data_IF_874634241406
#
_entry.id   IF_874634241406
#
_cell.length_a   1.000
_cell.length_b   1.000
_cell.length_c   1.000
_cell.angle_alpha   90.00
_cell.angle_beta   90.00
_cell.angle_gamma   90.00
#
_symmetry.space_group_name_H-M   'P 1'
#
loop_
_entity.id
_entity.type
_entity.pdbx_description
1 polymer ?
#
# COMPACT_ATOMS: atom_id res chain seq x y z
N UNK A 1 11.31 1.89 8.26
CA UNK A 1 11.41 1.25 9.52
C UNK A 1 10.84 2.43 10.98
N UNK A 2 9.52 2.12 11.60
CA UNK A 2 8.71 2.99 11.78
C UNK A 2 9.66 3.88 13.36
N UNK A 3 9.42 4.97 13.91
CA UNK A 3 9.90 5.45 14.44
C UNK A 3 9.35 4.95 15.89
N UNK A 4 8.15 4.67 15.91
CA UNK A 4 7.16 3.72 17.28
C UNK A 4 7.24 2.14 16.14
N UNK A 5 7.93 1.22 17.33
CA UNK A 5 7.36 -0.58 17.21
C UNK A 5 5.96 -0.13 16.59
N UNK A 6 5.58 -1.22 15.17
CA UNK A 6 4.78 -1.22 14.13
C UNK A 6 4.32 -2.43 15.43
N UNK A 7 2.79 -2.82 15.34
CA UNK A 7 1.93 -3.95 15.90
C UNK A 7 1.59 -4.35 14.68
N UNK A 8 0.58 -5.80 14.96
CA UNK A 8 -0.14 -6.46 14.52
C UNK A 8 -1.04 -7.28 14.93
N UNK A 9 -2.38 -7.73 14.61
CA UNK A 9 -3.15 -8.60 15.04
C UNK A 9 -3.53 -9.46 13.86
N UNK A 10 -3.95 -10.36 13.81
CA UNK A 10 -4.76 -11.19 13.03
C UNK A 10 -5.96 -12.09 13.46
N UNK A 11 -6.89 -12.58 12.67
CA UNK A 11 -7.89 -13.23 13.47
C UNK A 11 -8.49 -13.91 11.90
N UNK A 12 -7.93 -15.06 10.98
CA UNK A 12 -8.17 -16.02 9.97
C UNK A 12 -8.31 -14.70 9.15
N UNK A 13 -8.97 -14.09 7.96
CA UNK A 13 -8.28 -13.02 7.08
C UNK A 13 -8.65 -11.49 7.37
N UNK A 14 -9.09 -11.38 8.80
CA UNK A 14 -9.10 -10.01 9.48
C UNK A 14 -7.38 -9.92 9.81
N UNK A 15 -6.89 -8.22 9.45
CA UNK A 15 -6.07 -7.86 9.94
C UNK A 15 -5.89 -6.33 10.62
N UNK A 16 -5.28 -6.09 11.95
CA UNK A 16 -5.06 -4.84 12.26
C UNK A 16 -3.67 -4.71 12.20
N UNK A 17 -3.14 -3.55 11.96
CA UNK A 17 -2.13 -2.71 11.77
C UNK A 17 -2.14 -1.21 12.53
N UNK A 18 -1.12 -1.43 13.45
CA UNK A 18 -0.94 -0.21 14.63
C UNK A 18 0.59 0.03 13.72
N UNK A 19 0.50 1.42 13.25
CA UNK A 19 2.13 1.84 12.66
C UNK A 19 2.05 3.60 12.89
N UNK A 20 3.08 3.87 13.25
CA UNK A 20 3.50 5.33 13.42
C UNK A 20 5.02 5.63 12.71
N UNK A 21 5.07 5.58 11.38
CA UNK A 21 6.07 6.33 10.51
C UNK A 21 5.53 7.18 9.85
N UNK A 22 6.40 8.39 9.66
CA UNK A 22 6.84 9.59 9.46
C UNK A 22 6.44 9.30 8.41
N UNK A 23 6.37 8.76 7.11
CA UNK A 23 5.75 8.99 5.89
C UNK A 23 5.71 7.51 5.23
N UNK A 24 4.82 7.30 4.29
CA UNK A 24 5.11 6.63 2.79
C UNK A 24 5.31 6.65 1.83
N UNK A 25 6.47 7.73 1.28
CA UNK A 25 6.70 8.45 -0.04
C UNK A 25 8.08 8.94 0.17
N UNK A 26 8.75 9.29 -1.39
CA UNK A 26 10.12 9.82 -1.70
C UNK A 26 10.81 8.66 -0.89
N UNK A 27 11.77 9.81 -0.13
CA UNK A 27 12.78 9.32 0.38
C UNK A 27 12.49 8.51 1.47
N UNK A 28 11.10 8.37 2.03
CA UNK A 28 10.85 7.88 3.15
C UNK A 28 10.06 5.95 3.26
N UNK A 29 10.43 5.75 3.53
CA UNK A 29 9.51 4.57 3.64
C UNK A 29 9.43 3.77 4.89
N UNK A 30 8.85 4.60 5.30
CA UNK A 30 8.80 4.23 7.06
C UNK A 30 6.76 3.77 7.10
N UNK A 31 6.55 2.29 6.89
CA UNK A 31 5.41 1.64 6.68
C UNK A 31 5.28 0.29 7.67
N UNK A 32 4.52 0.01 8.52
CA UNK A 32 4.31 -1.26 8.71
C UNK A 32 3.78 -2.18 7.41
N UNK A 33 4.48 -3.45 7.68
CA UNK A 33 3.78 -4.72 6.20
C UNK A 33 3.11 -5.83 7.39
N UNK A 34 2.66 -6.40 7.18
CA UNK A 34 1.92 -8.02 6.89
C UNK A 34 2.27 -8.13 5.49
N UNK A 35 2.88 -9.33 5.00
CA UNK A 35 3.29 -9.63 3.80
C UNK A 35 3.93 -10.70 3.41
N UNK A 36 3.41 -11.41 2.62
CA UNK A 36 3.70 -12.81 1.96
C UNK A 36 5.03 -12.68 0.90
N UNK A 37 6.28 -12.89 0.76
CA UNK A 37 7.26 -13.21 -0.12
C UNK A 37 6.86 -14.35 -1.18
N UNK A 38 6.90 -13.63 -2.21
CA UNK A 38 7.18 -14.58 -3.40
C UNK A 38 5.90 -14.52 -4.32
N UNK A 39 4.65 -13.56 -3.83
CA UNK A 39 3.40 -13.60 -3.87
C UNK A 39 3.11 -12.69 -4.82
N UNK A 40 3.70 -11.79 -5.17
CA UNK A 40 3.07 -10.93 -7.03
C UNK A 40 3.69 -11.58 -7.67
N UNK A 41 3.03 -12.64 -8.82
CA UNK A 41 4.08 -13.30 -9.89
C UNK A 41 4.13 -12.05 -10.95
N UNK A 42 4.79 -12.03 -12.17
CA UNK A 42 5.09 -10.75 -13.26
C UNK A 42 4.04 -10.61 -13.87
N UNK A 43 2.55 -11.33 -13.78
CA UNK A 43 1.00 -11.14 -14.57
C UNK A 43 0.47 -11.43 -13.22
N UNK A 44 -0.11 -10.71 -13.18
CA UNK A 44 -1.88 -11.10 -11.98
C UNK A 44 -1.63 -9.59 -10.76
N UNK A 45 -2.83 -10.38 -9.95
CA UNK A 45 -3.15 -9.28 -8.60
C UNK A 45 -2.88 -9.47 -7.53
N UNK A 46 -2.96 -8.11 -6.51
CA UNK A 46 -3.47 -8.00 -5.37
C UNK A 46 -4.04 -7.40 -4.89
N UNK A 47 -4.88 -8.02 -4.47
CA UNK A 47 -6.30 -7.24 -3.55
C UNK A 47 -6.41 -7.30 -1.86
N UNK A 48 -7.31 -6.33 -1.58
CA UNK A 48 -7.68 -6.35 -0.02
C UNK A 48 -8.21 -5.51 0.38
N UNK A 49 -9.04 -5.34 1.18
CA UNK A 49 -10.12 -4.39 1.65
C UNK A 49 -9.84 -4.23 3.16
N UNK A 50 -9.95 -2.34 2.43
CA UNK A 50 -9.12 -1.59 3.80
C UNK A 50 -10.83 -1.49 4.82
N UNK A 51 -11.36 -2.04 5.81
CA UNK A 51 -13.00 -2.06 6.60
C UNK A 51 -12.74 -0.13 7.03
N UNK A 52 -11.66 -0.21 7.75
CA UNK A 52 -11.60 1.47 8.37
C UNK A 52 -10.00 1.70 8.62
N UNK A 53 -9.44 2.89 8.94
CA UNK A 53 -8.80 2.84 9.28
C UNK A 53 -8.82 4.83 10.43
N UNK A 54 -7.87 5.02 11.75
CA UNK A 54 -7.71 5.94 11.99
C UNK A 54 -6.61 6.59 11.64
N UNK A 55 -6.79 8.09 11.89
CA UNK A 55 -5.41 8.81 11.40
C UNK A 55 -4.54 9.52 12.70
N UNK A 56 -3.58 9.81 12.30
CA UNK A 56 -2.78 10.48 13.16
C UNK A 56 -2.18 11.64 12.68
N UNK A 57 -3.17 11.82 11.37
CA UNK A 57 -3.47 13.55 10.56
C UNK A 57 -4.05 12.68 9.42
N UNK A 58 -4.72 13.62 8.64
CA UNK A 58 -5.30 13.65 7.47
C UNK A 58 -4.96 12.96 6.30
N UNK A 59 -3.18 12.58 6.43
CA UNK A 59 -2.37 11.85 5.23
C UNK A 59 -2.56 10.49 5.44
N UNK A 60 -2.29 10.03 6.64
CA UNK A 60 -2.32 8.91 7.30
C UNK A 60 -3.24 7.79 6.58
N UNK A 61 -2.38 6.70 5.95
CA UNK A 61 -2.75 5.76 5.03
C UNK A 61 -2.75 4.27 4.74
N UNK A 62 -3.62 3.49 4.41
CA UNK A 62 -3.40 2.11 4.38
C UNK A 62 -3.76 1.23 3.42
N UNK A 63 -3.56 0.49 2.60
CA UNK A 63 -3.40 -0.41 1.36
C UNK A 63 -2.70 -1.66 1.06
N UNK A 64 -2.46 -1.48 0.12
CA UNK A 64 -1.85 -2.22 -0.75
C UNK A 64 -0.05 -2.27 -1.38
N UNK A 65 0.65 -3.06 -0.71
CA UNK A 65 2.24 -3.03 -1.86
C UNK A 65 2.34 -4.25 -2.68
N UNK A 66 3.09 -4.19 -3.73
CA UNK A 66 3.70 -5.11 -4.51
C UNK A 66 5.60 -4.33 -4.45
N UNK A 67 6.79 -5.07 -3.93
CA UNK A 67 7.97 -4.97 -4.40
C UNK A 67 8.47 -6.46 -4.70
N UNK A 68 9.97 -6.06 -4.90
CA UNK A 68 10.88 -7.06 -5.75
C UNK A 68 11.11 -8.11 -4.07
N UNK A 69 11.42 -6.84 -3.13
CA UNK A 69 11.61 -7.59 -1.61
C UNK A 69 10.98 -6.16 -0.46
N UNK A 70 9.95 -6.19 0.15
CA UNK A 70 8.97 -5.29 1.17
C UNK A 70 10.06 -4.77 1.92
N UNK A 71 10.79 -5.69 2.37
CA UNK A 71 11.48 -5.27 3.50
C UNK A 71 13.08 -4.42 3.44
N UNK A 72 13.10 -4.27 1.62
CA UNK A 72 14.63 -3.72 1.17
C UNK A 72 14.26 -2.54 0.00
N UNK A 73 13.81 -1.47 0.01
CA UNK A 73 13.23 -0.92 -0.19
C UNK A 73 13.84 -0.29 -1.89
N UNK A 74 15.44 -0.22 -1.70
CA UNK A 74 16.43 -0.23 -2.86
C UNK A 74 16.12 -1.74 -3.61
N UNK A 75 15.42 -2.77 -3.33
CA UNK A 75 15.76 -3.83 -4.24
C UNK A 75 14.48 -3.27 -5.47
N UNK A 76 13.62 -2.28 -5.32
CA UNK A 76 12.84 -1.69 -6.24
C UNK A 76 11.29 -2.65 -6.79
N UNK A 77 11.49 -2.47 -7.68
CA UNK A 77 9.73 -3.13 -8.24
C UNK A 77 8.56 -2.64 -7.50
N UNK A 78 8.78 -1.23 -7.24
CA UNK A 78 7.95 -0.95 -6.10
C UNK A 78 6.68 -0.16 -6.23
N UNK A 79 5.63 -0.56 -5.93
CA UNK A 79 3.85 0.07 -6.21
C UNK A 79 3.04 -0.11 -5.13
N UNK A 80 2.64 1.14 -4.81
CA UNK A 80 2.03 0.82 -3.76
C UNK A 80 0.41 2.00 -3.18
N UNK A 81 -0.34 1.20 -3.46
CA UNK A 81 -1.68 1.59 -3.46
C UNK A 81 -2.58 1.58 -2.23
N UNK A 82 -2.96 3.09 -1.43
CA UNK A 82 -3.48 3.49 -0.05
C UNK A 82 -4.52 4.10 -0.47
N UNK A 83 -5.22 4.29 0.89
CA UNK A 83 -6.55 4.79 0.86
C UNK A 83 -5.79 5.68 2.00
N UNK A 84 -6.07 7.43 2.20
CA UNK A 84 -5.43 8.27 3.08
C UNK A 84 -6.33 8.62 4.02
N UNK A 85 -6.33 9.42 4.76
CA UNK A 85 -7.23 9.41 6.22
C UNK A 85 -8.48 10.06 5.43
N UNK A 86 -7.83 11.34 4.59
CA UNK A 86 -8.96 12.56 4.09
C UNK A 86 -8.72 13.01 2.84
N UNK A 87 -7.59 12.38 2.28
CA UNK A 87 -7.17 12.90 0.74
C UNK A 87 -7.42 11.67 -0.43
N UNK A 88 -8.24 10.55 -0.14
CA UNK A 88 -8.41 10.18 -1.32
C UNK A 88 -7.56 8.59 -1.04
N UNK A 89 -7.74 8.48 -2.69
CA UNK A 89 -6.58 7.23 -3.10
C UNK A 89 -5.09 7.45 -3.58
N UNK A 90 -4.21 6.86 -3.12
CA UNK A 90 -2.86 7.45 -3.57
C UNK A 90 -1.92 6.11 -4.24
N UNK A 91 -1.87 6.06 -5.24
CA UNK A 91 -0.99 5.31 -6.06
C UNK A 91 0.43 5.65 -6.35
N UNK A 92 1.38 5.36 -5.95
CA UNK A 92 2.62 5.55 -5.89
C UNK A 92 3.45 4.29 -6.17
N UNK A 93 4.43 5.00 -6.95
CA UNK A 93 5.80 4.06 -7.69
C UNK A 93 6.85 4.63 -7.44
N UNK A 94 7.64 3.58 -8.17
CA UNK A 94 9.52 3.93 -8.17
C UNK A 94 9.25 3.77 -9.71
N UNK A 95 10.04 5.15 -10.32
CA UNK A 95 9.96 5.07 -11.88
C UNK A 95 11.19 5.07 -11.93
N UNK A 96 12.39 5.42 -11.57
CA UNK A 96 13.28 5.49 -11.62
C UNK A 96 14.24 3.73 -11.31
N UNK A 97 13.62 2.87 -10.50
CA UNK A 97 14.31 2.03 -9.86
C UNK A 97 15.15 1.93 -8.75
N UNK A 98 15.03 3.74 -8.14
CA UNK A 98 16.21 3.66 -6.81
C UNK A 98 15.07 2.81 -5.88
N UNK A 99 14.50 2.34 -5.79
CA UNK A 99 13.15 1.82 -4.43
C UNK A 99 12.74 2.90 -3.59
N UNK A 100 12.58 4.52 -4.08
CA UNK A 100 11.83 5.61 -3.88
C UNK A 100 10.38 5.07 -4.59
N UNK A 101 9.26 5.49 -3.33
CA UNK A 101 8.01 6.48 -4.51
C UNK A 101 8.01 7.55 -4.44
N UNK A 102 8.23 7.65 -6.11
CA UNK A 102 8.54 9.27 -6.21
C UNK A 102 7.29 9.65 -7.61
N UNK A 103 6.41 8.52 -7.93
CA UNK A 103 5.12 9.30 -8.60
C UNK A 103 4.07 9.51 -7.67
N UNK A 104 2.92 10.30 -8.29
CA UNK A 104 1.51 9.85 -7.49
C UNK A 104 0.12 10.33 -8.31
N UNK A 105 -0.47 8.97 -8.27
CA UNK A 105 -1.90 9.91 -8.67
C UNK A 105 -3.00 9.19 -7.88
N UNK A 106 -4.32 9.36 -8.43
CA UNK A 106 -5.36 9.75 -7.52
C UNK A 106 -6.04 10.73 -6.46
N UNK A 107 -6.20 10.88 -5.47
CA UNK A 107 -6.93 11.82 -4.65
C UNK A 107 -8.32 11.70 -4.47
N UNK A 108 -9.15 13.02 -3.90
CA UNK A 108 -10.32 12.94 -3.76
C UNK A 108 -10.70 12.59 -2.40
N UNK A 109 -11.80 11.93 -2.20
CA UNK A 109 -12.63 11.78 -0.97
C UNK A 109 -12.53 9.93 -0.31
N UNK A 110 -11.93 10.17 0.98
CA UNK A 110 -11.32 9.41 1.76
C UNK A 110 -13.08 8.44 1.99
N UNK A 111 -12.80 7.42 1.53
CA UNK A 111 -13.92 6.17 2.17
C UNK A 111 -14.15 4.73 2.67
N UNK A 112 -14.86 3.86 3.37
CA UNK A 112 -14.35 2.90 3.93
C UNK A 112 -16.03 2.27 3.97
N UNK A 113 -15.98 0.92 3.71
CA UNK A 113 -14.83 0.03 3.21
C UNK A 113 -14.10 0.47 1.46
N UNK A 114 -13.01 0.08 1.30
CA UNK A 114 -12.74 0.35 -0.14
C UNK A 114 -12.09 -1.25 -0.13
N UNK A 115 -12.54 -1.50 -1.28
CA UNK A 115 -11.28 -2.26 -1.92
C UNK A 115 -10.68 -2.20 -3.00
N UNK A 116 -9.11 -2.69 -3.02
CA UNK A 116 -8.02 -1.91 -3.55
C UNK A 116 -7.59 -2.95 -4.49
N UNK A 117 -7.07 -2.76 -5.54
CA UNK A 117 -6.32 -3.74 -6.40
C UNK A 117 -5.52 -3.45 -7.21
N UNK A 118 -4.24 -4.00 -6.97
CA UNK A 118 -3.20 -4.17 -7.92
C UNK A 118 -3.36 -4.62 -9.21
N UNK A 119 -2.79 -4.33 -10.47
CA UNK A 119 -2.94 -5.72 -11.34
C UNK A 119 -1.68 -5.08 -11.91
N UNK A 120 -0.35 -6.37 -11.85
CA UNK A 120 0.82 -6.40 -12.22
C UNK A 120 0.87 -6.63 -13.70
N UNK A 121 1.89 -6.52 -14.77
CA UNK A 121 1.72 -7.24 -16.19
C UNK A 121 3.46 -6.84 -16.47
N UNK A 122 4.09 -7.37 -16.24
CA UNK A 122 5.70 -7.87 -16.39
C UNK A 122 6.27 -6.30 -15.21
N UNK A 123 6.49 -5.20 -16.51
CA UNK A 123 6.90 -3.67 -15.00
C UNK A 123 5.44 -2.84 -15.65
N UNK A 124 4.33 -2.77 -16.32
CA UNK A 124 3.10 -2.40 -15.92
C UNK A 124 2.38 -2.39 -14.87
N UNK A 125 1.98 -1.83 -13.76
CA UNK A 125 1.19 -1.55 -12.58
C UNK A 125 0.03 -0.66 -12.81
N UNK A 126 -1.39 -1.72 -12.97
CA UNK A 126 -2.76 -0.50 -13.37
C UNK A 126 -3.44 -0.78 -11.56
N UNK A 127 -3.56 0.87 -11.03
CA UNK A 127 -4.38 0.44 -9.72
C UNK A 127 -5.45 0.73 -9.86
N UNK A 128 -6.51 -0.26 -9.16
CA UNK A 128 -7.89 0.04 -8.92
C UNK A 128 -8.48 0.23 -7.97
N UNK A 129 -9.65 1.01 -7.67
CA UNK A 129 -10.62 0.64 -6.14
C UNK A 129 -11.80 0.69 -6.90
N UNK A 130 -12.77 -0.07 -5.38
CA UNK A 130 -14.03 0.13 -5.73
C UNK A 130 -14.79 0.05 -4.18
N UNK A 131 -16.17 0.64 -4.55
CA UNK A 131 -16.58 0.90 -2.37
C UNK A 131 -17.66 0.05 -2.39
N UNK A 132 -17.82 -1.18 -3.19
CA UNK A 132 -18.78 -2.38 -3.67
C UNK A 132 -18.48 -3.79 -3.47
N UNK A 133 -17.06 -3.50 -3.96
CA UNK A 133 -16.30 -5.01 -4.34
C UNK A 133 -16.64 -5.36 -5.73
N UNK A 134 -17.36 -4.70 -6.74
CA UNK A 134 -17.68 -5.34 -7.90
C UNK A 134 -17.84 -4.64 -9.11
N UNK A 135 -17.75 -2.84 -9.06
CA UNK A 135 -17.15 -1.98 -9.86
C UNK A 135 -16.08 -1.52 -9.85
N UNK A 136 -15.02 -1.96 -10.04
CA UNK A 136 -13.96 -1.58 -10.12
C UNK A 136 -13.62 -0.29 -11.07
N UNK A 137 -13.20 0.80 -10.44
CA UNK A 137 -12.63 2.19 -10.88
C UNK A 137 -11.28 1.98 -10.88
N UNK A 138 -10.51 2.68 -12.30
CA UNK A 138 -8.83 2.38 -12.53
C UNK A 138 -8.76 4.35 -11.73
N UNK A 139 -7.76 3.78 -11.08
CA UNK A 139 -7.15 5.38 -10.95
C UNK A 139 -5.87 5.98 -11.44
N UNK A 140 -4.82 4.64 -11.88
CA UNK A 140 -4.09 5.07 -13.07
C UNK A 140 -3.23 3.66 -13.19
N UNK A 141 -2.39 3.86 -14.33
CA UNK A 141 -1.42 2.73 -15.02
C UNK A 141 -0.13 3.39 -14.71
N UNK A 142 1.21 2.82 -14.07
CA UNK A 142 2.49 3.08 -14.16
C UNK A 142 3.39 2.40 -14.70
N UNK A 143 4.71 2.71 -15.29
CA UNK A 143 5.61 1.92 -15.36
C UNK A 143 6.49 1.82 -14.29
N UNK A 144 6.88 0.54 -13.97
CA UNK A 144 8.09 0.40 -12.91
C UNK A 144 8.90 -0.07 -13.66
N UNK A 145 10.12 0.27 -13.83
CA UNK A 145 11.23 -0.36 -14.51
C UNK A 145 11.88 -1.60 -13.81
N UNK A 146 11.84 -1.23 -12.48
CA UNK A 146 13.22 -2.22 -11.67
C UNK A 146 11.93 -3.68 -11.60
N UNK A 147 10.97 -3.82 -11.67
CA UNK A 147 10.00 -5.21 -11.26
C UNK A 147 11.03 -6.01 -11.94
N UNK A 148 10.66 -6.81 -11.00
CA UNK A 148 11.65 -8.42 -12.01
C UNK A 148 10.57 -9.41 -11.19
N UNK A 149 11.04 -10.64 -11.78
CA UNK A 149 10.47 -11.90 -11.37
C UNK A 149 9.27 -11.99 -10.55
N UNK A 150 9.13 -12.91 -9.36
CA UNK A 150 7.80 -12.92 -8.46
C UNK A 150 8.55 -12.20 -7.06
N UNK A 151 7.82 -11.14 -7.07
CA UNK A 151 7.77 -10.15 -5.71
C UNK A 151 7.12 -10.84 -4.76
N UNK A 152 7.13 -9.19 -3.71
CA UNK A 152 6.21 -9.79 -2.19
C UNK A 152 5.25 -8.94 -2.54
N UNK A 153 4.23 -9.14 -1.77
CA UNK A 153 2.95 -8.73 -1.92
C UNK A 153 2.48 -8.44 -0.37
N UNK A 154 1.89 -7.35 0.22
CA UNK A 154 1.20 -7.32 1.49
C UNK A 154 0.42 -6.01 2.06
N UNK A 155 -0.08 -6.41 2.81
CA UNK A 155 -1.32 -5.16 3.65
C UNK A 155 -0.18 -3.94 3.84
N UNK A 156 -0.39 -2.61 3.97
CA UNK A 156 0.17 -1.48 4.75
C UNK A 156 -0.13 -0.74 5.03
N UNK A 157 0.40 -0.21 6.38
CA UNK A 157 0.20 1.01 6.60
C UNK A 157 1.23 2.34 7.06
N UNK A 158 1.11 3.25 6.91
CA UNK A 158 2.00 4.68 7.39
C UNK A 158 1.41 5.61 8.26
N UNK A 159 1.67 6.50 9.60
CA UNK A 159 0.61 6.94 10.66
C UNK A 159 1.31 8.40 9.42
N UNK A 160 2.43 8.57 8.89
CA UNK A 160 2.24 9.78 7.41
C UNK A 160 2.74 11.14 9.12
N UNK A 161 3.30 10.77 10.10
CA UNK A 161 3.12 11.42 11.56
C UNK A 161 4.67 12.55 11.37
N UNK A 162 4.86 13.36 10.24
CA UNK A 162 5.68 14.16 10.30
C UNK A 162 5.25 15.54 10.77
N UNK A 163 4.34 15.91 10.87
CA UNK A 163 4.13 16.91 11.54
C UNK A 163 2.43 16.70 12.70
N UNK A 164 2.86 15.32 13.26
CA UNK A 164 2.16 14.97 13.93
C UNK A 164 3.12 14.01 15.09
N UNK A 165 4.53 13.97 15.36
CA UNK A 165 5.34 13.19 15.97
C UNK A 165 4.76 11.97 17.22
N UNK A 166 5.13 10.91 16.78
CA UNK A 166 5.03 9.98 18.22
C UNK A 166 3.23 9.08 17.81
N UNK A 167 2.61 10.23 17.16
CA UNK A 167 0.98 9.21 16.71
C UNK A 167 1.32 7.83 15.84
N UNK A 168 0.32 7.18 15.78
CA UNK A 168 -0.16 5.73 15.41
C UNK A 168 -1.37 5.96 14.46
N UNK A 169 -1.40 5.19 13.28
CA UNK A 169 -2.71 4.74 12.46
C UNK A 169 -3.10 3.43 13.05
N UNK A 170 -4.31 3.37 13.21
CA UNK A 170 -4.52 2.06 13.16
C UNK A 170 -5.07 1.26 11.79
N UNK A 171 -4.80 0.78 11.05
CA UNK A 171 -5.71 0.36 9.77
C UNK A 171 -6.50 -1.31 10.13
N UNK A 172 -7.86 -1.33 9.48
CA UNK A 172 -8.37 -2.52 9.35
C UNK A 172 -8.42 -3.38 8.40
N UNK A 173 -8.40 -4.82 8.04
CA UNK A 173 -8.48 -5.29 6.41
C UNK A 173 -9.47 -6.21 6.86
N UNK A 174 -10.02 -7.06 6.30
CA UNK A 174 -10.97 -8.23 6.04
C UNK A 174 -10.99 -9.54 5.04
N UNK A 175 -9.75 -9.00 4.19
CA UNK A 175 -9.59 -9.91 3.03
C UNK A 175 -8.01 -9.37 2.86
N UNK A 176 -7.54 -10.08 2.51
CA UNK A 176 -6.11 -10.01 1.41
C UNK A 176 -5.81 -11.06 0.45
N UNK A 177 -5.66 -11.01 -0.81
CA UNK A 177 -5.40 -12.07 -1.60
C UNK A 177 -4.84 -11.90 -2.92
N UNK A 178 -3.82 -12.67 -2.94
CA UNK A 178 -3.06 -12.68 -4.51
C UNK A 178 -3.20 -13.91 -5.65
N UNK A 179 -3.76 -13.41 -7.10
CA UNK A 179 -4.07 -14.48 -7.72
C UNK A 179 -2.98 -14.03 -9.45
N UNK A 180 -2.53 -15.14 -10.21
CA UNK A 180 -2.11 -14.99 -11.41
C UNK A 180 -2.97 -14.78 -12.87
#
# INVERSE_FOLDING_TARGET
TTTEKAQYAQNGDQFAIWAGGQDLSGWKDEKAAVYLADAAPPSGTVTARVVGQTGSGPSAKAGIAVANDLTSPEAGGYAVLTMSAQYGLEFLTDSDGDGKLDTWAGGGSSYHPAWLKLVRDGTSYTAYASSDGTAWQQVATATVPSASGTGDAGLVASAVNLNYPGQITTALFDSFSTHD
#
